data_IF_215284912836
#
_entry.id   IF_215284912836
#
_cell.length_a   1.000
_cell.length_b   1.000
_cell.length_c   1.000
_cell.angle_alpha   90.00
_cell.angle_beta   90.00
_cell.angle_gamma   90.00
#
_symmetry.space_group_name_H-M   'P 1'
#
loop_
_entity.id
_entity.type
_entity.pdbx_description
1 polymer ?
#
# COMPACT_ATOMS: atom_id res chain seq x y z
N UNK A 1 6.01 -10.73 -24.48
CA UNK A 1 6.94 -11.19 -24.53
C UNK A 1 7.18 -12.20 -23.79
N UNK A 2 7.85 -13.86 -23.41
CA UNK A 2 7.78 -14.70 -22.58
C UNK A 2 7.96 -14.42 -21.21
N UNK A 3 7.31 -14.80 -20.60
CA UNK A 3 7.51 -14.69 -18.98
C UNK A 3 8.68 -15.18 -18.67
N UNK A 4 9.84 -14.26 -18.24
CA UNK A 4 10.86 -14.73 -17.71
C UNK A 4 10.29 -15.26 -16.26
N UNK A 5 10.78 -16.41 -16.00
CA UNK A 5 10.75 -17.20 -14.53
C UNK A 5 11.80 -16.81 -14.01
N UNK A 6 12.08 -15.97 -12.92
CA UNK A 6 13.28 -15.01 -12.83
C UNK A 6 14.21 -16.16 -11.76
N UNK A 7 13.72 -17.68 -11.13
CA UNK A 7 13.90 -17.80 -9.86
C UNK A 7 13.59 -17.83 -9.01
N UNK A 8 13.48 -18.25 -7.62
CA UNK A 8 12.93 -17.26 -6.24
C UNK A 8 13.57 -16.26 -6.13
N UNK A 9 12.89 -15.76 -5.62
CA UNK A 9 13.36 -14.44 -5.41
C UNK A 9 14.24 -14.20 -3.99
N UNK A 10 15.33 -13.32 -4.41
CA UNK A 10 16.31 -13.12 -2.90
C UNK A 10 15.87 -12.07 -1.88
N UNK A 11 15.29 -12.35 -0.22
CA UNK A 11 14.93 -11.60 0.39
C UNK A 11 16.19 -10.65 0.67
N UNK A 12 17.34 -10.98 0.19
CA UNK A 12 18.70 -9.88 0.85
C UNK A 12 18.41 -8.77 -0.19
N UNK A 13 18.24 -9.19 -1.56
CA UNK A 13 18.26 -8.25 -2.38
C UNK A 13 17.45 -6.72 -2.16
N UNK A 14 17.84 -5.17 -1.78
CA UNK A 14 17.24 -4.20 -1.48
C UNK A 14 16.56 -3.97 -2.63
N UNK A 15 16.56 -4.25 -4.14
CA UNK A 15 15.50 -3.77 -4.50
C UNK A 15 14.42 -4.56 -4.68
N UNK A 16 14.39 -6.14 -4.21
CA UNK A 16 13.44 -6.45 -4.64
C UNK A 16 12.80 -6.50 -3.26
N UNK A 17 13.31 -6.11 -1.88
CA UNK A 17 13.05 -5.58 -1.14
C UNK A 17 11.82 -4.10 -0.73
N UNK A 18 12.02 -3.34 -1.51
CA UNK A 18 12.02 -1.92 -2.37
C UNK A 18 10.59 -2.78 -2.88
N UNK A 19 10.57 -2.95 -4.24
CA UNK A 19 9.26 -3.38 -4.60
C UNK A 19 8.44 -4.19 -3.94
N UNK A 20 8.55 -5.04 -2.84
CA UNK A 20 7.90 -5.61 -2.26
C UNK A 20 7.15 -4.79 -1.31
N UNK A 21 7.79 -3.69 -1.04
CA UNK A 21 6.93 -2.29 -0.09
C UNK A 21 5.99 -2.13 -0.78
N UNK A 22 6.35 -1.56 -2.40
CA UNK A 22 5.98 -1.11 -3.03
C UNK A 22 4.54 -1.15 -3.29
N UNK A 23 4.26 -3.03 -3.51
CA UNK A 23 3.45 -3.75 -4.08
C UNK A 23 2.23 -4.02 -2.88
N UNK A 24 3.27 -3.95 -1.35
CA UNK A 24 2.24 -4.37 -0.02
C UNK A 24 1.39 -2.43 0.57
N UNK A 25 2.26 -1.44 -0.39
CA UNK A 25 1.67 -0.13 0.12
C UNK A 25 0.48 0.03 -1.23
N UNK A 26 0.82 -0.50 -2.40
CA UNK A 26 0.11 -0.36 -3.45
C UNK A 26 -2.05 -1.47 -2.88
N UNK A 27 -0.94 -2.66 -2.64
CA UNK A 27 -2.13 -3.67 -1.83
C UNK A 27 -3.14 -2.86 -0.81
N UNK A 28 -2.86 -2.31 0.06
CA UNK A 28 -3.43 -1.77 1.24
C UNK A 28 -3.90 -0.24 0.71
N UNK A 29 -3.29 0.05 -0.32
CA UNK A 29 -4.10 1.52 -0.79
C UNK A 29 -5.12 1.59 -1.32
N UNK A 30 -4.89 -0.09 -2.19
CA UNK A 30 -6.35 -0.66 -3.19
C UNK A 30 -7.79 -0.86 -1.66
N UNK A 31 -7.42 -1.68 -0.74
CA UNK A 31 -8.03 -2.42 0.18
C UNK A 31 -8.54 -1.04 1.13
N UNK A 32 -7.88 -0.32 1.48
CA UNK A 32 -8.83 0.91 1.84
C UNK A 32 -9.43 1.93 0.92
N UNK A 33 -9.22 2.07 0.02
CA UNK A 33 -9.93 2.67 -1.10
C UNK A 33 -11.57 2.06 -1.25
N UNK A 34 -11.47 0.58 -1.66
CA UNK A 34 -12.65 0.31 -1.61
C UNK A 34 -13.49 -0.37 -0.62
N UNK A 35 -12.70 -0.27 0.63
CA UNK A 35 -13.67 -0.21 1.96
C UNK A 35 -14.05 0.81 2.15
N UNK A 36 -13.34 1.84 2.20
CA UNK A 36 -13.44 3.62 2.66
C UNK A 36 -14.83 3.98 1.81
N UNK A 37 -14.70 3.21 0.45
CA UNK A 37 -15.78 3.88 -0.52
C UNK A 37 -16.71 3.68 -0.70
N UNK A 38 -17.16 1.98 -0.21
CA UNK A 38 -18.15 1.09 0.01
C UNK A 38 -18.16 1.55 1.04
N UNK A 39 -18.17 1.75 2.49
CA UNK A 39 -18.66 2.29 4.09
C UNK A 39 -19.49 3.44 3.39
N UNK A 40 -18.69 4.91 2.63
CA UNK A 40 -18.96 6.05 2.82
C UNK A 40 -20.94 6.02 2.06
N UNK A 41 -20.70 5.04 0.60
CA UNK A 41 -21.47 4.84 0.11
C UNK A 41 -22.85 4.25 1.06
N UNK A 42 -22.94 3.15 1.60
CA UNK A 42 -23.52 2.70 2.70
C UNK A 42 -23.88 3.73 3.56
N UNK A 43 -23.30 4.80 4.19
CA UNK A 43 -23.45 5.89 5.03
C UNK A 43 -24.27 6.54 4.68
N UNK A 44 -24.52 7.23 3.51
CA UNK A 44 -25.33 8.08 2.85
C UNK A 44 -26.45 7.32 2.43
N UNK A 45 -26.90 5.86 2.33
CA UNK A 45 -28.19 5.31 2.15
C UNK A 45 -29.19 5.77 3.60
N UNK A 46 -28.60 5.02 4.50
CA UNK A 46 -29.21 4.43 5.61
C UNK A 46 -28.72 5.11 7.20
N UNK A 47 -27.47 5.78 7.00
CA UNK A 47 -26.23 6.55 8.41
C UNK A 47 -26.42 5.11 9.26
N UNK A 48 -26.14 3.98 9.38
CA UNK A 48 -26.09 3.27 10.30
C UNK A 48 -24.76 3.22 10.91
N UNK A 49 -24.02 3.70 10.71
CA UNK A 49 -22.33 4.18 11.38
C UNK A 49 -21.86 5.00 12.14
N UNK A 50 -21.55 4.69 13.29
CA UNK A 50 -20.87 5.92 14.18
C UNK A 50 -19.48 5.75 13.64
N UNK A 51 -18.75 6.67 14.37
CA UNK A 51 -17.30 7.66 13.77
C UNK A 51 -16.70 6.74 13.08
N UNK A 52 -17.38 6.71 11.83
CA UNK A 52 -17.31 6.24 10.76
C UNK A 52 -15.90 6.88 10.09
N UNK A 53 -15.79 8.57 10.21
CA UNK A 53 -15.20 9.72 10.52
C UNK A 53 -13.51 9.46 11.05
N UNK A 54 -13.89 8.72 12.04
CA UNK A 54 -12.68 8.32 13.12
C UNK A 54 -11.75 7.27 12.61
N UNK A 55 -12.41 6.16 11.63
CA UNK A 55 -12.16 4.82 11.32
C UNK A 55 -11.15 5.29 9.96
N UNK A 56 -12.13 5.84 9.19
CA UNK A 56 -11.52 6.82 7.62
C UNK A 56 -10.09 7.12 7.94
N UNK A 57 -9.80 8.32 8.85
CA UNK A 57 -8.87 9.10 9.50
C UNK A 57 -8.09 8.43 9.74
N UNK A 58 -7.89 7.33 10.71
CA UNK A 58 -7.05 6.48 11.36
C UNK A 58 -6.06 5.38 10.72
N UNK A 59 -7.11 4.86 9.66
CA UNK A 59 -6.63 4.43 8.74
C UNK A 59 -5.80 4.95 7.53
N UNK A 60 -6.29 6.25 7.39
CA UNK A 60 -5.72 6.92 6.28
C UNK A 60 -4.29 7.21 6.64
N UNK A 61 -4.14 7.98 8.27
CA UNK A 61 -3.04 7.84 8.73
C UNK A 61 -1.51 6.81 8.83
N UNK A 62 -2.25 5.90 9.14
CA UNK A 62 -1.27 4.24 8.47
C UNK A 62 -1.26 4.01 7.65
N UNK A 63 -2.06 4.51 6.21
CA UNK A 63 -1.19 4.45 4.77
C UNK A 63 -0.46 5.65 4.69
N UNK A 64 -0.36 7.08 5.57
CA UNK A 64 0.49 7.73 5.04
C UNK A 64 1.92 7.48 5.54
N UNK A 65 1.83 6.74 6.86
CA UNK A 65 3.35 6.28 7.91
C UNK A 65 3.62 5.13 6.96
N UNK A 66 2.73 4.02 6.59
CA UNK A 66 3.57 3.24 5.40
C UNK A 66 4.21 3.71 4.11
N UNK A 67 3.24 4.59 3.52
CA UNK A 67 4.02 5.84 2.02
C UNK A 67 5.56 5.99 2.61
N UNK A 68 5.19 6.86 3.81
CA UNK A 68 6.50 7.38 4.15
C UNK A 68 7.93 6.48 4.50
N UNK A 69 7.80 5.31 4.99
CA UNK A 69 8.77 3.81 5.15
C UNK A 69 8.65 3.37 4.38
N UNK A 70 8.03 3.41 2.87
CA UNK A 70 8.54 2.62 1.65
C UNK A 70 9.23 4.32 0.47
N UNK A 71 9.30 5.50 1.17
CA UNK A 71 10.16 6.43 0.53
C UNK A 71 11.28 6.47 1.31
N UNK A 72 10.97 6.27 2.44
CA UNK A 72 12.67 6.37 3.33
C UNK A 72 13.19 5.42 3.12
N UNK A 73 13.37 3.86 2.92
CA UNK A 73 13.84 2.84 3.09
C UNK A 73 14.30 2.53 1.19
N UNK A 74 14.23 3.73 -0.03
CA UNK A 74 14.36 3.26 -1.00
C UNK A 74 15.83 3.07 -1.03
N UNK A 75 16.24 2.49 -1.93
CA UNK A 75 17.90 2.17 -1.54
C UNK A 75 18.41 3.14 -2.93
N UNK A 76 19.84 2.93 -2.63
CA UNK A 76 20.34 4.01 -3.52
C UNK A 76 20.22 3.59 -4.97
N UNK A 77 20.19 4.63 -6.20
CA UNK A 77 20.37 4.42 -7.46
C UNK A 77 21.75 3.23 -7.49
N UNK A 78 21.46 2.17 -8.08
CA UNK A 78 22.85 1.75 -8.83
C UNK A 78 23.31 2.24 -9.85
N UNK A 79 24.50 3.36 -10.00
CA UNK A 79 25.09 3.78 -11.79
C UNK A 79 25.45 2.82 -12.31
N UNK A 80 25.19 2.38 -13.13
CA UNK A 80 25.96 1.27 -14.37
C UNK A 80 27.08 1.87 -13.98
N UNK A 81 28.52 0.41 -14.19
CA UNK A 81 29.49 0.77 -14.58
C UNK A 81 30.34 1.28 -15.83
#
# INVERSE_FOLDING_TARGET
>A
MPIRWYGPADPGDPTYRHFERIVNLTLHGAVFAAVNSGLWFLQELRHPFSHLDLVTLTWGAMLLVHGGVVIALRPPRQDPA
#
